data_IF_564613295468
#
_entry.id   IF_564613295468
#
_cell.length_a   1.000
_cell.length_b   1.000
_cell.length_c   1.000
_cell.angle_alpha   90.00
_cell.angle_beta   90.00
_cell.angle_gamma   90.00
#
_symmetry.space_group_name_H-M   'P 1'
#
loop_
_entity.id
_entity.type
_entity.pdbx_description
1 polymer ?
#
# COMPACT_ATOMS: atom_id res chain seq x y z
N UNK A 1 -7.39 -6.11 5.18
CA UNK A 1 -7.13 -6.77 3.58
C UNK A 1 -6.34 -7.48 3.31
N UNK A 2 -6.38 -8.85 2.11
CA UNK A 2 -5.29 -9.47 2.43
C UNK A 2 -4.43 -9.50 1.43
N UNK A 3 -2.83 -8.90 2.36
CA UNK A 3 -1.60 -9.05 1.86
C UNK A 3 -1.32 -9.57 0.50
N UNK A 4 -0.97 -9.39 -0.15
CA UNK A 4 -0.61 -10.20 -1.34
C UNK A 4 1.01 -10.23 -2.34
N UNK A 5 1.29 -12.01 -2.55
CA UNK A 5 2.57 -12.12 -2.53
C UNK A 5 2.78 -11.77 -4.41
N UNK A 6 3.53 -11.22 -4.50
CA UNK A 6 4.16 -10.76 -6.01
C UNK A 6 5.18 -11.95 -6.26
N UNK A 7 6.17 -11.87 -5.49
CA UNK A 7 6.88 -13.24 -5.69
C UNK A 7 7.51 -13.59 -4.78
N UNK A 8 7.81 -14.68 -4.83
CA UNK A 8 8.95 -15.10 -3.32
C UNK A 8 9.42 -14.39 -2.35
N UNK A 9 8.40 -14.17 -1.21
CA UNK A 9 9.34 -13.36 0.01
C UNK A 9 8.81 -11.92 -0.04
N UNK A 10 8.47 -11.26 -1.33
CA UNK A 10 7.93 -9.90 -1.32
C UNK A 10 6.40 -9.84 -1.47
N UNK A 11 5.93 -8.83 -0.62
CA UNK A 11 4.11 -9.42 -0.94
C UNK A 11 3.80 -7.40 -0.58
N UNK A 12 2.74 -7.56 -1.48
CA UNK A 12 2.18 -5.98 -1.55
C UNK A 12 1.55 -5.93 -0.33
N UNK A 13 1.76 -4.95 0.50
CA UNK A 13 0.69 -4.89 1.80
C UNK A 13 0.13 -3.39 1.92
N UNK A 14 -0.33 -2.43 0.62
CA UNK A 14 -0.08 -1.62 0.62
C UNK A 14 -1.74 -1.29 1.08
N UNK A 15 -2.46 0.28 0.32
CA UNK A 15 -4.09 0.53 0.64
C UNK A 15 -4.92 1.10 -0.67
N UNK A 16 -5.76 0.14 -1.06
CA UNK A 16 -6.78 0.59 -2.15
C UNK A 16 -7.38 1.52 -1.46
N UNK A 17 -7.40 2.91 -2.41
CA UNK A 17 -8.46 4.12 -2.10
C UNK A 17 -9.28 4.59 -3.17
N UNK A 18 -10.30 3.64 -3.30
CA UNK A 18 -11.05 4.09 -4.17
C UNK A 18 -12.15 5.56 -3.91
N UNK A 19 -11.74 6.01 -2.54
CA UNK A 19 -12.78 6.98 -2.15
C UNK A 19 -11.91 8.59 -2.59
N UNK A 20 -10.24 8.61 -2.98
CA UNK A 20 -9.90 9.34 -3.46
C UNK A 20 -10.24 10.19 -4.95
N UNK A 21 -10.65 11.62 -4.43
CA UNK A 21 -11.06 12.22 -5.92
C UNK A 21 -10.03 13.36 -5.93
N UNK A 22 -8.82 13.80 -5.57
CA UNK A 22 -8.02 14.46 -6.22
C UNK A 22 -6.77 14.56 -5.34
N UNK A 23 -5.39 14.10 -6.75
CA UNK A 23 -4.20 13.60 -6.21
C UNK A 23 -3.26 15.27 -6.65
N UNK A 24 -2.37 15.47 -5.27
CA UNK A 24 -2.01 16.73 -5.58
C UNK A 24 -2.70 17.77 -4.99
N UNK A 25 -4.14 17.85 -4.99
CA UNK A 25 -4.42 19.27 -4.89
C UNK A 25 -4.72 19.56 -6.45
N UNK A 26 -4.74 18.74 -7.58
CA UNK A 26 -4.24 18.81 -8.65
C UNK A 26 -5.29 18.30 -9.90
N UNK A 27 -4.79 16.75 -9.78
CA UNK A 27 -5.21 15.80 -11.20
C UNK A 27 -6.28 15.39 -10.12
N UNK A 28 -7.94 15.33 -11.15
CA UNK A 28 -8.52 14.68 -10.91
C UNK A 28 -8.29 12.87 -10.87
N UNK A 29 -8.80 12.32 -10.03
CA UNK A 29 -9.04 10.90 -9.62
C UNK A 29 -10.34 10.06 -9.64
N UNK A 30 -11.11 10.01 -11.23
CA UNK A 30 -12.01 9.31 -11.14
C UNK A 30 -12.43 7.73 -10.47
N UNK A 31 -11.40 7.30 -10.47
CA UNK A 31 -11.11 5.58 -10.32
C UNK A 31 -10.24 5.67 -8.92
N UNK A 32 -10.18 6.77 -8.07
CA UNK A 32 -9.49 6.23 -6.99
C UNK A 32 -8.30 6.22 -7.43
N UNK A 33 -7.20 5.58 -6.24
CA UNK A 33 -5.73 5.56 -6.27
C UNK A 33 -5.31 4.41 -5.44
N UNK A 34 -4.23 4.08 -5.68
CA UNK A 34 -3.84 2.85 -4.46
C UNK A 34 -2.23 3.75 -3.86
N UNK A 35 -1.92 3.29 -2.72
CA UNK A 35 -0.78 3.86 -2.08
C UNK A 35 -0.02 2.16 -1.85
N UNK A 36 1.35 2.07 -2.32
CA UNK A 36 1.85 1.03 -2.47
C UNK A 36 3.03 0.67 -1.82
N UNK A 37 2.64 0.06 -0.67
CA UNK A 37 3.67 -0.47 0.28
C UNK A 37 4.21 -2.15 0.06
N UNK A 38 5.71 -2.46 0.24
CA UNK A 38 5.97 -3.66 -0.01
C UNK A 38 6.65 -4.29 1.38
N UNK A 39 6.48 -5.65 2.00
CA UNK A 39 6.96 -6.40 3.00
C UNK A 39 7.73 -7.41 2.40
N UNK A 40 9.33 -7.10 2.28
CA UNK A 40 10.28 -7.96 2.17
C UNK A 40 10.48 -8.61 2.96
N UNK A 41 10.38 -10.42 2.83
CA UNK A 41 10.74 -11.05 4.14
C UNK A 41 12.32 -11.95 3.24
N UNK A 42 13.33 -11.40 3.69
CA UNK A 42 14.72 -12.01 3.43
C UNK A 42 14.88 -12.94 4.41
N UNK A 43 15.52 -14.06 3.81
CA UNK A 43 16.40 -15.16 4.87
C UNK A 43 16.41 -14.66 6.52
N UNK A 44 17.58 -13.72 6.72
CA UNK A 44 17.61 -13.23 7.81
C UNK A 44 16.98 -11.85 8.38
N UNK A 45 16.32 -11.12 7.88
CA UNK A 45 15.74 -9.91 8.01
C UNK A 45 14.72 -9.31 7.25
N UNK A 46 13.58 -8.64 8.06
CA UNK A 46 12.39 -8.40 7.41
C UNK A 46 12.35 -6.54 7.04
N UNK A 47 11.92 -6.20 5.57
CA UNK A 47 12.08 -4.97 5.26
C UNK A 47 10.79 -4.24 4.75
N UNK A 48 10.00 -3.12 5.27
CA UNK A 48 8.87 -2.86 4.87
C UNK A 48 9.50 -1.50 3.86
N UNK A 49 9.10 -1.15 2.78
CA UNK A 49 9.38 -0.59 1.56
C UNK A 49 8.01 0.48 1.58
N UNK A 50 8.51 1.75 1.45
CA UNK A 50 7.35 2.57 1.46
C UNK A 50 6.26 2.28 3.10
N UNK A 51 5.16 3.33 3.27
CA UNK A 51 4.39 3.50 3.24
C UNK A 51 2.50 4.24 2.88
N UNK A 52 1.51 4.29 3.18
CA UNK A 52 0.27 4.86 3.09
C UNK A 52 0.31 6.26 3.55
N UNK A 53 -0.97 6.84 2.96
CA UNK A 53 -1.39 7.73 3.40
C UNK A 53 -2.18 7.30 5.27
N UNK A 54 -1.91 8.69 5.54
CA UNK A 54 -2.13 8.46 7.09
C UNK A 54 -3.48 8.11 7.33
N UNK A 55 -4.52 8.66 6.21
CA UNK A 55 -6.15 8.38 6.52
C UNK A 55 -6.17 6.84 6.19
N UNK A 56 -5.10 5.95 5.14
CA UNK A 56 -5.30 4.26 5.34
C UNK A 56 -4.12 3.50 6.23
N UNK A 57 -3.90 4.13 7.63
CA UNK A 57 -2.96 3.60 8.39
C UNK A 57 -3.44 1.98 8.90
N UNK A 58 -4.64 1.91 9.06
CA UNK A 58 -5.38 0.80 9.57
C UNK A 58 -5.09 -0.17 8.58
N UNK A 59 -5.56 0.02 7.11
CA UNK A 59 -4.86 -1.10 6.41
C UNK A 59 -3.83 -1.02 6.24
N UNK A 60 -2.74 -0.80 5.77
CA UNK A 60 -1.54 -0.82 6.26
C UNK A 60 -0.97 -1.73 7.26
N UNK A 61 -1.60 -2.21 8.49
CA UNK A 61 -1.36 -2.48 9.75
C UNK A 61 -2.36 -3.70 9.71
N UNK A 62 -3.26 -3.94 9.16
CA UNK A 62 -3.81 -5.18 9.13
C UNK A 62 -4.12 -5.85 7.99
N UNK A 63 -2.26 -5.66 7.35
CA UNK A 63 -2.47 -6.96 6.20
C UNK A 63 -1.49 -7.55 6.49
#
# INVERSE_FOLDING_TARGET
>A
MVSREIIHGIHWVGAIDFDRRIFDELIPLPDGTSYNSYLIKGSEKTALVDTVDPTKEYELISN
#
